data_IF_832468286281
#
_entry.id   IF_832468286281
#
_cell.length_a   1.000
_cell.length_b   1.000
_cell.length_c   1.000
_cell.angle_alpha   90.00
_cell.angle_beta   90.00
_cell.angle_gamma   90.00
#
_symmetry.space_group_name_H-M   'P 1'
#
loop_
_entity.id
_entity.type
_entity.pdbx_description
1 polymer ?
#
# COMPACT_ATOMS: atom_id res chain seq x y z
N UNK A 1 -2.08 16.51 -7.87
CA UNK A 1 -2.73 15.30 -7.59
C UNK A 1 -2.34 14.37 -7.32
N UNK A 2 -1.01 13.74 -7.35
CA UNK A 2 -0.67 12.74 -7.23
C UNK A 2 0.11 12.77 -5.56
N UNK A 3 0.78 13.96 -5.40
CA UNK A 3 1.37 14.03 -4.34
C UNK A 3 0.29 14.14 -3.01
N UNK A 4 -0.89 14.24 -3.34
CA UNK A 4 -2.26 14.39 -2.17
C UNK A 4 -2.68 13.00 -2.31
N UNK A 5 -2.46 11.89 -3.15
CA UNK A 5 -2.80 10.87 -3.38
C UNK A 5 -2.34 9.86 -2.75
N UNK A 6 -0.57 10.47 -3.27
CA UNK A 6 0.48 9.48 -1.72
C UNK A 6 0.49 9.87 -0.39
N UNK A 7 0.26 11.40 0.12
CA UNK A 7 -0.58 11.59 1.44
C UNK A 7 -1.26 10.85 1.84
N UNK A 8 -2.58 10.63 1.05
CA UNK A 8 -3.46 10.20 1.87
C UNK A 8 -3.13 8.09 2.05
N UNK A 9 -2.76 7.89 1.32
CA UNK A 9 -2.01 6.81 0.96
C UNK A 9 -1.47 6.33 2.64
N UNK A 10 -0.54 7.46 2.42
CA UNK A 10 0.36 6.99 3.60
C UNK A 10 -0.16 7.23 4.69
N UNK A 11 -0.99 8.36 5.14
CA UNK A 11 -1.84 8.55 6.45
C UNK A 11 -2.77 7.32 6.35
N UNK A 12 -3.34 6.74 5.60
CA UNK A 12 -4.00 5.54 5.84
C UNK A 12 -3.14 4.26 6.26
N UNK A 13 -1.87 4.47 5.93
CA UNK A 13 -1.57 3.40 6.05
C UNK A 13 -0.73 3.38 7.51
N UNK A 14 -0.35 4.32 7.84
CA UNK A 14 0.16 4.44 9.22
C UNK A 14 -0.86 4.25 9.99
N UNK A 15 -2.01 4.93 9.66
CA UNK A 15 -3.38 4.68 10.73
C UNK A 15 -3.61 3.00 10.84
N UNK A 16 -3.44 2.52 9.99
CA UNK A 16 -3.46 0.92 9.89
C UNK A 16 -2.30 0.04 10.52
N UNK A 17 -1.32 0.68 10.77
CA UNK A 17 -0.03 0.04 11.91
C UNK A 17 1.11 -0.25 10.81
N UNK A 18 1.18 0.21 9.48
CA UNK A 18 1.82 0.35 8.63
C UNK A 18 3.53 1.32 9.05
N UNK A 19 4.78 0.73 9.13
CA UNK A 19 5.30 2.13 9.10
C UNK A 19 5.88 2.49 7.95
N UNK A 20 5.54 4.12 7.57
CA UNK A 20 5.96 4.49 6.56
C UNK A 20 7.15 5.33 6.17
N UNK A 21 7.87 4.90 5.34
CA UNK A 21 9.30 5.13 4.81
C UNK A 21 9.69 5.81 3.29
N UNK A 22 8.81 6.97 3.39
CA UNK A 22 9.22 7.82 1.94
C UNK A 22 8.07 7.10 1.05
N UNK A 23 8.44 6.38 0.28
CA UNK A 23 7.53 5.50 -0.90
C UNK A 23 7.40 4.16 -0.47
N UNK A 24 7.58 3.74 0.85
CA UNK A 24 7.82 2.36 0.89
C UNK A 24 7.04 2.14 2.26
N UNK A 25 5.48 1.61 2.19
CA UNK A 25 4.74 1.36 3.60
C UNK A 25 5.16 -0.17 3.86
N UNK A 26 5.50 -0.89 5.22
CA UNK A 26 5.94 -1.34 5.71
C UNK A 26 4.99 -2.07 6.80
N UNK A 27 4.39 -3.73 6.92
CA UNK A 27 3.84 -3.75 7.77
C UNK A 27 5.10 -5.37 8.39
N UNK A 28 5.10 -6.52 9.39
CA UNK A 28 5.50 -7.07 9.99
C UNK A 28 5.93 -8.17 8.67
N UNK A 29 5.18 -8.10 7.39
CA UNK A 29 4.85 -9.02 6.95
C UNK A 29 5.22 -9.17 5.60
N UNK A 30 5.00 -7.89 5.34
CA UNK A 30 5.37 -7.22 4.10
C UNK A 30 5.36 -6.22 3.92
N UNK A 31 6.26 -5.32 2.44
CA UNK A 31 5.89 -4.07 2.17
C UNK A 31 5.72 -3.75 0.73
N UNK A 32 5.14 -2.77 0.82
CA UNK A 32 4.48 -2.18 -0.39
C UNK A 32 5.56 -0.88 -1.42
N UNK A 33 6.30 -0.93 -2.13
CA UNK A 33 7.03 -0.25 -2.88
C UNK A 33 6.14 0.79 -3.79
N UNK A 34 6.22 2.05 -3.78
CA UNK A 34 5.08 2.98 -4.45
C UNK A 34 6.09 3.40 -5.07
N UNK A 35 6.10 3.30 -6.66
CA UNK A 35 6.83 4.38 -7.82
C UNK A 35 6.23 5.47 -8.38
N UNK A 36 6.82 6.03 -7.81
CA UNK A 36 5.77 7.63 -8.37
C UNK A 36 6.32 8.06 -9.89
N UNK A 37 5.09 8.60 -10.94
CA UNK A 37 5.33 8.94 -11.72
C UNK A 37 4.65 10.06 -12.01
N UNK A 38 4.62 10.94 -13.35
CA UNK A 38 3.82 11.96 -13.25
C UNK A 38 2.47 11.88 -13.35
N UNK A 39 1.44 10.52 -13.88
CA UNK A 39 0.45 10.20 -13.95
C UNK A 39 -0.11 9.10 -13.46
N UNK A 40 0.23 8.37 -12.80
CA UNK A 40 0.26 7.33 -11.35
C UNK A 40 1.43 7.18 -10.98
N UNK A 41 0.57 6.51 -9.99
CA UNK A 41 1.34 5.93 -9.00
C UNK A 41 1.22 4.33 -9.25
N UNK A 42 3.07 2.92 -9.42
CA UNK A 42 2.80 2.17 -9.43
C UNK A 42 3.41 1.42 -8.14
N UNK A 43 2.42 0.07 -7.42
CA UNK A 43 2.81 -0.38 -6.67
C UNK A 43 3.61 -1.81 -6.71
N UNK A 44 4.60 -1.65 -5.94
CA UNK A 44 5.46 -3.46 -6.03
C UNK A 44 4.69 -3.67 -4.39
N UNK A 45 4.70 -5.14 -4.48
CA UNK A 45 4.55 -5.69 -3.50
C UNK A 45 6.41 -6.78 -3.14
N UNK A 46 6.44 -6.86 -2.07
CA UNK A 46 7.70 -7.49 -1.66
C UNK A 46 8.99 -7.49 -2.53
N UNK A 47 9.80 -6.74 -2.89
CA UNK A 47 10.31 -6.18 -3.94
C UNK A 47 10.29 -6.93 -5.30
N UNK A 48 9.13 -7.54 -5.94
CA UNK A 48 8.57 -8.32 -6.91
C UNK A 48 9.02 -6.86 -8.15
N UNK A 49 9.42 -7.34 -8.85
CA UNK A 49 9.58 -6.83 -10.43
C UNK A 49 8.64 -6.64 -11.29
N UNK A 50 7.30 -7.19 -11.15
CA UNK A 50 5.81 -7.28 -11.77
C UNK A 50 4.95 -6.22 -10.90
N UNK A 51 4.49 -5.38 -11.02
CA UNK A 51 3.40 -4.59 -10.64
C UNK A 51 2.48 -4.88 -10.38
N UNK A 52 1.90 -5.27 -8.88
CA UNK A 52 0.78 -5.50 -8.30
C UNK A 52 -0.29 -4.45 -7.85
N UNK A 53 -0.55 -3.42 -8.38
CA UNK A 53 -1.29 -2.52 -8.25
C UNK A 53 -1.21 -1.00 -8.92
N UNK A 54 -1.91 -0.57 -9.45
CA UNK A 54 -1.46 0.82 -10.05
C UNK A 54 -2.88 1.77 -9.96
N UNK A 55 -2.20 2.74 -9.59
CA UNK A 55 -3.33 4.01 -9.11
C UNK A 55 -3.16 5.39 -10.13
N UNK A 56 -4.27 5.49 -10.66
CA UNK A 56 -4.21 6.84 -11.61
C UNK A 56 -5.34 7.42 -10.90
N UNK A 57 -6.10 7.22 -10.17
CA UNK A 57 -7.34 8.02 -9.68
C UNK A 57 -7.45 7.93 -7.96
N UNK A 58 -8.24 9.15 -7.94
CA UNK A 58 -8.46 9.13 -6.19
C UNK A 58 -9.57 7.72 -5.31
N UNK A 59 -10.22 7.54 -6.67
CA UNK A 59 -10.93 5.72 -6.60
C UNK A 59 -9.82 4.47 -6.30
N UNK A 60 -9.20 4.61 -6.88
CA UNK A 60 -7.96 3.25 -7.31
C UNK A 60 -7.03 3.78 -5.72
N UNK A 61 -6.92 4.87 -5.13
CA UNK A 61 -5.92 5.19 -4.07
C UNK A 61 -6.63 4.71 -3.14
N UNK A 62 -8.25 4.80 -2.84
CA UNK A 62 -8.99 4.24 -1.76
C UNK A 62 -9.06 2.96 -1.61
N UNK A 63 -9.45 2.03 -3.03
CA UNK A 63 -9.10 0.60 -3.39
C UNK A 63 -7.99 -0.23 -3.12
N UNK A 64 -6.69 0.78 -3.36
CA UNK A 64 -5.51 0.06 -2.82
C UNK A 64 -5.70 0.49 -1.34
N UNK A 65 -5.92 1.06 -0.46
CA UNK A 65 -5.97 1.35 0.85
C UNK A 65 -6.83 -0.06 1.62
N UNK A 66 -7.75 -0.31 1.09
CA UNK A 66 -8.81 -1.32 1.46
C UNK A 66 -7.96 -3.08 1.03
N UNK A 67 -7.33 -2.77 0.05
CA UNK A 67 -6.80 -4.26 -0.11
C UNK A 67 -5.42 -4.08 0.64
N UNK A 68 -4.94 -3.50 0.97
CA UNK A 68 -3.77 -3.13 1.91
C UNK A 68 -4.32 -3.89 3.43
N UNK A 69 -5.25 -3.26 3.21
CA UNK A 69 -5.92 -3.52 5.26
C UNK A 69 -6.66 -4.92 4.99
N UNK A 70 -7.40 -5.59 4.25
CA UNK A 70 -7.56 -7.07 3.62
C UNK A 70 -6.50 -7.83 3.97
N UNK A 71 -5.48 -7.57 3.15
CA UNK A 71 -4.50 -8.64 2.93
C UNK A 71 -3.55 -8.66 4.27
N UNK A 72 -3.73 -7.34 5.55
CA UNK A 72 -3.73 -7.11 6.92
C UNK A 72 -4.05 -8.06 7.61
N UNK A 73 -5.30 -7.97 7.49
CA UNK A 73 -6.45 -8.28 8.20
C UNK A 73 -6.64 -10.21 8.44
N UNK A 74 -6.49 -10.52 6.54
CA UNK A 74 -6.29 -12.05 6.24
C UNK A 74 -5.13 -12.89 7.01
N UNK A 75 -4.05 -12.22 6.98
CA UNK A 75 -2.66 -12.79 7.82
C UNK A 75 -2.71 -12.76 8.89
N UNK A 76 -3.28 -11.57 10.02
CA UNK A 76 -3.43 -11.37 11.28
C UNK A 76 -4.61 -13.30 11.62
N UNK A 77 -5.49 -12.72 10.61
CA UNK A 77 -6.37 -14.41 11.47
C UNK A 77 -5.76 -15.14 10.59
N UNK A 78 -4.93 -15.66 9.47
CA UNK A 78 -4.52 -16.82 9.36
C UNK A 78 -3.27 -17.35 10.34
N UNK A 79 -2.37 -16.37 10.65
CA UNK A 79 -1.01 -16.64 11.54
C UNK A 79 -1.94 -17.10 13.17
N UNK A 80 -2.69 -16.44 13.58
CA UNK A 80 -3.51 -16.94 15.13
C UNK A 80 -3.56 -17.91 14.96
N UNK A 81 -3.78 -18.79 13.89
CA UNK A 81 -4.31 -20.77 13.54
C UNK A 81 -3.63 -21.14 13.94
N UNK A 82 -1.90 -21.18 14.06
CA UNK A 82 -0.73 -21.67 14.02
C UNK A 82 -0.10 -21.36 15.22
#
# INVERSE_FOLDING_TARGET
MIKKLLELISRYASEEGFTVYGTRLTSKQCYYDLTISQRHITVYLNGQTKPFYRIESVKDGVNFCLIMSSVEQTRKVCMQSL
#
